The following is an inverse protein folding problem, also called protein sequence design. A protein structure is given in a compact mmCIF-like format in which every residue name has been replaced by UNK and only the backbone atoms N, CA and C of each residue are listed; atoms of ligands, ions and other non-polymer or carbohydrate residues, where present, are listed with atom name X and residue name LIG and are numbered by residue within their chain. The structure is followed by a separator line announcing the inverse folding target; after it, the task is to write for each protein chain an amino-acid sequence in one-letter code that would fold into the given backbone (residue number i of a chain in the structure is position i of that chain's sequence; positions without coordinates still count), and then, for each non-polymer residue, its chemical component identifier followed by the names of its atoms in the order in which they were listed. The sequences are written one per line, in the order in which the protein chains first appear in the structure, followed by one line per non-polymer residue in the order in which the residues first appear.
data_IF_540852883886
#
_entry.id   IF_540852883886
#
_cell.length_a   1.000
_cell.length_b   1.000
_cell.length_c   1.000
_cell.angle_alpha   90.00
_cell.angle_beta   90.00
_cell.angle_gamma   90.00
#
_symmetry.space_group_name_H-M   'P 1'
#
loop_
_entity.id
_entity.type
_entity.pdbx_description
1 polymer ?
#
# COMPACT_ATOMS: atom_id res chain seq x y z
N UNK A 1 -12.85 -4.25 7.42
CA UNK A 1 -12.24 -3.09 8.56
C UNK A 1 -11.33 -2.62 7.62
N UNK A 2 -10.97 -1.41 7.49
CA UNK A 2 -10.40 -0.60 6.87
C UNK A 2 -9.16 0.19 7.78
N UNK A 3 -7.90 0.03 7.12
CA UNK A 3 -6.74 0.36 7.86
C UNK A 3 -6.10 1.11 7.20
N UNK A 4 -5.35 2.39 7.69
CA UNK A 4 -4.33 3.65 7.38
C UNK A 4 -2.91 2.88 7.35
N UNK A 5 -1.99 3.19 6.21
CA UNK A 5 -0.76 2.86 6.34
C UNK A 5 0.35 3.75 5.36
N UNK A 6 1.16 3.73 5.96
CA UNK A 6 2.73 4.54 5.31
C UNK A 6 3.07 3.86 3.61
N UNK A 7 3.32 2.76 4.08
CA UNK A 7 3.98 1.91 2.90
C UNK A 7 3.34 0.23 3.07
N UNK A 8 3.18 -0.08 1.61
CA UNK A 8 2.72 -1.47 1.46
C UNK A 8 3.86 -2.40 2.07
N UNK A 9 3.56 -3.40 2.84
CA UNK A 9 4.60 -4.65 3.58
C UNK A 9 3.64 -5.76 3.33
N UNK A 10 4.17 -6.89 2.59
CA UNK A 10 3.21 -8.04 1.97
C UNK A 10 3.38 -8.73 3.47
N UNK A 11 4.19 -8.84 4.42
CA UNK A 11 4.02 -10.25 5.47
C UNK A 11 2.32 -9.25 6.52
N UNK A 12 3.27 -8.53 6.55
CA UNK A 12 2.08 -7.23 7.32
C UNK A 12 0.97 -7.29 6.67
N UNK A 13 0.37 -7.07 5.55
CA UNK A 13 -0.79 -7.34 4.90
C UNK A 13 -1.32 -8.67 5.18
N UNK A 14 -0.72 -9.95 4.90
CA UNK A 14 -1.78 -11.32 5.12
C UNK A 14 -1.64 -11.43 6.23
N UNK A 15 -0.62 -11.12 7.87
CA UNK A 15 -1.10 -11.09 8.61
C UNK A 15 -2.61 -10.23 9.01
N UNK A 16 -3.02 -8.95 8.54
CA UNK A 16 -3.85 -7.74 8.85
C UNK A 16 -5.27 -8.23 7.85
N UNK A 17 -4.64 -9.08 6.97
CA UNK A 17 -5.96 -10.53 6.50
C UNK A 17 -6.67 -11.15 7.37
N UNK A 18 -6.09 -11.82 7.82
CA UNK A 18 -6.30 -12.81 8.80
C UNK A 18 -6.63 -12.23 10.30
N UNK A 19 -6.68 -10.81 10.35
CA UNK A 19 -7.09 -10.12 11.31
C UNK A 19 -8.59 -9.25 11.05
N UNK A 20 -9.16 -9.70 9.93
CA UNK A 20 -10.38 -8.90 9.09
C UNK A 20 -10.58 -7.94 8.81
N UNK A 21 -8.82 -7.57 8.23
CA UNK A 21 -8.44 -5.88 7.49
C UNK A 21 -9.28 -6.70 6.03
N UNK A 22 -10.07 -5.79 5.50
CA UNK A 22 -10.80 -5.79 4.38
C UNK A 22 -9.87 -4.62 3.15
N UNK A 23 -9.74 -3.80 3.72
CA UNK A 23 -8.82 -3.28 2.97
C UNK A 23 -8.03 -1.94 3.49
N UNK A 24 -6.91 -1.36 2.61
CA UNK A 24 -6.44 -0.81 3.20
C UNK A 24 -5.45 0.54 2.19
N UNK A 25 -5.68 1.64 2.90
CA UNK A 25 -5.59 2.73 2.10
C UNK A 25 -3.91 3.24 2.76
N UNK A 26 -3.14 4.20 1.30
CA UNK A 26 -2.06 4.17 1.66
C UNK A 26 -1.91 5.94 0.82
N UNK A 27 -1.65 6.65 1.80
CA UNK A 27 -1.49 8.34 1.76
C UNK A 27 -0.93 8.78 -0.07
N UNK A 28 -1.17 9.87 0.07
CA UNK A 28 -0.08 10.16 -1.83
C UNK A 28 0.73 10.94 -1.15
N UNK A 29 1.72 11.63 -1.73
CA UNK A 29 2.56 12.91 -1.37
C UNK A 29 1.95 14.06 -1.60
N UNK A 30 2.07 15.06 -0.94
CA UNK A 30 2.04 16.07 -1.26
C UNK A 30 2.83 16.44 -2.60
N UNK A 31 2.82 16.23 -3.81
CA UNK A 31 3.98 16.85 -4.65
C UNK A 31 3.06 17.06 -6.59
N UNK A 32 4.07 17.55 -7.14
CA UNK A 32 3.54 17.27 -8.74
C UNK A 32 2.92 15.65 -9.34
N UNK A 33 2.02 15.88 -10.01
CA UNK A 33 1.26 14.31 -10.56
C UNK A 33 2.56 13.67 -11.69
N UNK A 34 3.77 14.02 -11.61
CA UNK A 34 4.55 12.76 -12.00
C UNK A 34 5.22 12.28 -11.52
N UNK A 35 5.65 13.51 -10.24
CA UNK A 35 6.33 12.88 -8.47
C UNK A 35 5.50 11.59 -8.33
N UNK A 36 4.01 11.88 -8.03
CA UNK A 36 2.64 10.90 -7.08
C UNK A 36 3.07 9.46 -8.28
N UNK A 37 2.89 9.39 -9.72
CA UNK A 37 2.87 8.44 -10.65
C UNK A 37 4.23 7.82 -10.48
N UNK A 38 5.26 7.92 -10.16
CA UNK A 38 6.35 6.94 -9.96
C UNK A 38 6.07 7.11 -8.25
N UNK A 39 5.43 7.13 -7.51
CA UNK A 39 5.60 7.08 -5.90
C UNK A 39 4.71 5.76 -6.16
N UNK A 40 3.76 6.28 -6.66
CA UNK A 40 2.28 4.56 -6.86
C UNK A 40 3.35 3.31 -7.12
N UNK A 41 3.92 4.04 -8.76
CA UNK A 41 4.74 2.55 -9.61
C UNK A 41 5.70 2.00 -8.42
N UNK A 42 6.62 2.71 -7.72
CA UNK A 42 7.48 1.88 -6.85
C UNK A 42 6.53 1.56 -5.10
N UNK A 43 5.44 1.69 -4.88
CA UNK A 43 4.43 1.36 -3.71
C UNK A 43 3.90 -0.07 -4.40
N UNK A 44 3.52 0.09 -5.79
CA UNK A 44 3.23 -0.98 -6.51
C UNK A 44 4.16 -2.54 -6.79
N UNK A 45 5.22 -2.22 -7.08
CA UNK A 45 6.14 -2.71 -7.17
C UNK A 45 6.88 -3.92 -5.65
N UNK A 46 6.17 -3.12 -4.71
CA UNK A 46 6.26 -3.63 -3.09
C UNK A 46 5.46 -5.22 -2.59
N UNK A 47 4.30 -4.71 -3.60
CA UNK A 47 3.52 -5.62 -3.78
C UNK A 47 3.58 -7.18 -4.81
N UNK A 48 4.53 -6.51 -6.02
CA UNK A 48 5.20 -8.06 -6.64
C UNK A 48 4.86 -9.17 -5.87
N UNK A 49 5.71 -9.74 -4.70
CA UNK A 49 5.41 -11.22 -4.19
C UNK A 49 3.82 -11.31 -3.39
N UNK A 50 2.85 -10.44 -3.67
CA UNK A 50 1.49 -10.85 -3.68
C UNK A 50 0.73 -11.08 -5.05
N UNK A 51 1.36 -11.17 -5.95
CA UNK A 51 0.83 -11.69 -7.46
C UNK A 51 0.86 -13.20 -7.75
#
# INVERSE_FOLDING_TARGET
IVALDFKPDPDKLLRWRELGVTEVLFGLPDRSPADVASYVERLAGKLTPLR
#
